data_IF_542552963132
#
_entry.id   IF_542552963132
#
_cell.length_a   1.000
_cell.length_b   1.000
_cell.length_c   1.000
_cell.angle_alpha   90.00
_cell.angle_beta   90.00
_cell.angle_gamma   90.00
#
_symmetry.space_group_name_H-M   'P 1'
#
loop_
_entity.id
_entity.type
_entity.pdbx_description
1 polymer ?
#
# COMPACT_ATOMS: atom_id res chain seq x y z
N UNK A 1 -36.07 6.42 6.42
CA UNK A 1 -35.64 5.72 5.53
C UNK A 1 -34.36 6.40 4.79
N UNK A 2 -33.54 6.82 5.50
CA UNK A 2 -31.97 6.96 5.25
C UNK A 2 -31.47 5.80 4.69
N UNK A 3 -30.96 5.48 2.99
CA UNK A 3 -30.59 4.64 2.33
C UNK A 3 -28.83 5.17 2.49
N UNK A 4 -28.40 4.35 3.76
CA UNK A 4 -26.99 4.72 3.36
C UNK A 4 -26.62 3.90 1.99
N UNK A 5 -26.32 4.64 1.18
CA UNK A 5 -25.61 4.17 -0.33
C UNK A 5 -24.14 3.61 0.02
N UNK A 6 -24.00 2.33 0.58
CA UNK A 6 -23.09 1.53 -0.03
C UNK A 6 -22.73 1.34 -1.39
N UNK A 7 -22.22 2.37 -1.99
CA UNK A 7 -20.82 2.14 -2.71
C UNK A 7 -20.47 0.72 -2.99
N UNK A 8 -20.57 -0.07 -3.74
CA UNK A 8 -20.20 -1.31 -3.44
C UNK A 8 -19.05 -1.96 -3.96
N UNK A 9 -18.29 -1.80 -2.50
CA UNK A 9 -16.53 -2.43 -3.39
C UNK A 9 -15.46 -1.64 -2.54
N UNK A 10 -15.63 -0.03 -2.00
CA UNK A 10 -15.00 1.07 -1.46
C UNK A 10 -14.74 0.75 -0.17
N UNK A 11 -13.68 1.60 0.24
CA UNK A 11 -13.84 1.98 1.80
C UNK A 11 -14.84 2.88 2.61
N UNK A 12 -15.38 2.44 3.29
CA UNK A 12 -16.73 4.14 3.55
C UNK A 12 -15.84 5.23 4.06
N UNK A 13 -16.38 6.62 3.60
CA UNK A 13 -15.82 7.49 4.08
C UNK A 13 -15.34 7.81 5.72
N UNK A 14 -14.52 8.59 5.86
CA UNK A 14 -14.51 8.62 6.97
C UNK A 14 -15.24 9.07 8.19
N UNK A 15 -15.38 8.34 8.77
CA UNK A 15 -16.89 8.10 10.06
C UNK A 15 -16.28 7.82 11.35
N UNK A 16 -17.15 8.53 12.36
CA UNK A 16 -16.72 7.47 13.87
C UNK A 16 -16.81 6.30 14.23
N UNK A 17 -15.71 5.86 14.47
CA UNK A 17 -15.71 4.57 14.83
C UNK A 17 -16.70 3.82 15.80
N UNK A 18 -17.33 5.05 16.56
CA UNK A 18 -18.16 4.50 17.56
C UNK A 18 -19.55 5.08 17.62
N UNK A 19 -20.16 5.43 16.77
CA UNK A 19 -21.33 5.79 16.60
C UNK A 19 -21.63 6.29 14.81
N UNK A 20 -20.59 6.29 14.15
CA UNK A 20 -21.04 6.15 12.72
C UNK A 20 -21.18 7.63 11.90
N UNK A 21 -20.92 8.65 12.92
CA UNK A 21 -21.13 9.75 12.24
C UNK A 21 -20.20 10.56 11.32
N UNK A 22 -20.47 11.67 10.46
CA UNK A 22 -19.57 11.32 9.08
C UNK A 22 -18.82 13.06 9.31
N UNK A 23 -19.11 14.14 10.37
CA UNK A 23 -19.42 15.09 10.45
C UNK A 23 -18.01 15.03 11.63
N UNK A 24 -17.78 16.59 11.55
CA UNK A 24 -16.78 17.07 13.01
C UNK A 24 -15.35 16.00 13.17
N UNK A 25 -14.99 15.16 12.40
CA UNK A 25 -14.51 14.00 12.97
C UNK A 25 -12.90 14.41 13.34
N UNK A 26 -12.32 14.17 14.55
CA UNK A 26 -10.93 14.29 15.09
C UNK A 26 -10.50 12.85 15.69
N UNK A 27 -9.01 13.21 14.77
CA UNK A 27 -8.44 11.77 14.58
C UNK A 27 -7.63 11.29 16.05
N UNK A 28 -7.47 10.12 15.93
CA UNK A 28 -6.96 9.64 17.04
C UNK A 28 -5.50 10.25 17.13
N UNK A 29 -5.18 11.07 18.75
CA UNK A 29 -3.91 11.31 18.36
C UNK A 29 -2.66 10.38 18.50
N UNK A 30 -2.74 9.29 18.55
CA UNK A 30 -1.77 7.96 18.67
C UNK A 30 -1.77 7.99 17.56
N UNK A 31 -2.15 6.50 17.04
CA UNK A 31 -2.23 6.07 15.45
C UNK A 31 -2.51 7.15 14.30
N UNK A 32 -3.62 8.32 14.27
CA UNK A 32 -4.33 9.28 13.13
C UNK A 32 -4.60 8.28 12.32
N UNK A 33 -5.43 7.18 11.96
CA UNK A 33 -5.55 6.77 11.29
C UNK A 33 -7.26 6.10 11.44
N UNK A 34 -7.69 6.10 13.17
CA UNK A 34 -9.35 6.01 13.12
C UNK A 34 -9.52 7.71 13.58
N UNK A 35 -11.13 7.88 13.25
CA UNK A 35 -11.44 8.86 13.95
C UNK A 35 -13.13 9.28 14.57
N UNK A 36 -13.21 10.12 15.34
CA UNK A 36 -14.11 10.36 16.50
C UNK A 36 -14.53 11.71 16.59
N UNK A 37 -16.09 11.45 16.47
CA UNK A 37 -16.83 13.07 16.43
C UNK A 37 -16.58 13.94 18.11
N UNK A 38 -16.58 12.66 19.02
CA UNK A 38 -15.80 13.49 20.12
C UNK A 38 -14.82 12.63 20.96
N UNK A 39 -13.78 13.53 21.99
CA UNK A 39 -13.37 12.78 23.10
C UNK A 39 -13.77 11.77 23.66
N UNK A 40 -15.28 11.45 23.89
CA UNK A 40 -16.10 10.79 24.65
C UNK A 40 -15.91 9.27 23.69
N UNK A 41 -16.85 9.45 22.87
CA UNK A 41 -16.59 8.60 21.48
C UNK A 41 -15.13 7.54 21.31
N UNK A 42 -14.06 8.69 21.73
CA UNK A 42 -12.40 7.91 21.56
C UNK A 42 -12.31 7.18 22.54
N UNK A 43 -13.01 7.62 23.78
CA UNK A 43 -12.28 7.31 25.12
C UNK A 43 -13.17 5.51 25.20
N UNK A 44 -14.74 5.89 25.08
CA UNK A 44 -15.10 4.79 24.92
C UNK A 44 -14.67 3.24 23.67
N UNK A 45 -14.46 3.73 22.52
CA UNK A 45 -13.57 2.67 22.04
C UNK A 45 -12.55 2.40 22.14
N UNK A 46 -11.72 2.74 23.06
CA UNK A 46 -10.32 2.75 23.77
C UNK A 46 -9.89 1.07 23.98
N UNK A 47 -10.77 0.70 24.55
CA UNK A 47 -10.78 -0.72 24.97
C UNK A 47 -10.51 -1.44 23.66
N UNK A 48 -11.23 -1.47 22.53
CA UNK A 48 -11.06 -1.96 21.50
C UNK A 48 -9.91 -2.18 20.73
N UNK A 49 -9.59 -0.40 20.56
CA UNK A 49 -9.00 -0.15 19.72
C UNK A 49 -7.45 0.15 20.40
N UNK A 50 -6.84 -0.12 21.43
CA UNK A 50 -5.99 0.42 22.08
C UNK A 50 -4.44 -0.63 21.44
N UNK A 51 -4.88 -1.86 21.40
CA UNK A 51 -4.10 -2.98 20.72
C UNK A 51 -3.33 -2.47 19.96
N UNK A 52 -4.01 -2.12 18.87
CA UNK A 52 -3.97 -1.75 17.10
C UNK A 52 -3.46 -0.46 17.11
N UNK A 53 -3.75 0.50 18.08
CA UNK A 53 -2.98 1.69 18.04
C UNK A 53 -1.93 1.53 18.57
N UNK A 54 -1.94 0.99 19.69
CA UNK A 54 -0.19 1.22 20.18
C UNK A 54 0.44 0.05 18.84
N UNK A 55 0.16 -0.55 18.37
CA UNK A 55 0.90 -1.43 17.29
C UNK A 55 1.98 -0.75 16.25
N UNK A 56 0.76 -0.16 15.50
CA UNK A 56 1.06 1.53 14.54
C UNK A 56 1.91 2.61 15.00
N UNK A 57 1.98 2.77 16.32
CA UNK A 57 2.64 3.69 17.43
C UNK A 57 4.30 3.41 16.89
N UNK A 58 3.98 1.81 18.10
CA UNK A 58 5.62 0.95 17.58
C UNK A 58 6.18 1.09 16.34
N UNK A 59 5.18 0.38 15.59
CA UNK A 59 5.88 -0.01 14.60
C UNK A 59 6.52 1.52 13.22
N UNK A 60 5.82 2.25 13.64
CA UNK A 60 6.53 4.14 13.05
C UNK A 60 7.52 4.06 14.15
N UNK A 61 7.64 4.50 15.23
CA UNK A 61 8.55 4.63 15.93
C UNK A 61 10.28 3.49 15.96
N UNK A 62 9.85 2.27 15.03
CA UNK A 62 10.65 1.13 14.83
C UNK A 62 11.43 1.91 13.28
N UNK A 63 10.38 2.33 12.43
CA UNK A 63 10.90 2.51 10.99
C UNK A 63 11.46 3.89 11.44
N UNK A 64 11.25 5.44 11.99
CA UNK A 64 11.64 6.19 11.98
C UNK A 64 12.98 5.89 12.36
N UNK A 65 13.16 5.27 13.94
CA UNK A 65 14.86 4.81 14.36
C UNK A 65 15.68 4.17 13.44
N UNK A 66 15.14 3.23 12.66
CA UNK A 66 15.91 2.52 11.66
C UNK A 66 16.31 3.63 10.30
N UNK A 67 15.34 4.51 9.86
CA UNK A 67 15.56 5.63 8.81
C UNK A 67 16.57 6.76 9.34
N UNK A 68 16.87 6.82 10.68
CA UNK A 68 17.88 8.08 11.34
C UNK A 68 19.11 7.00 11.57
N UNK A 69 19.07 5.76 11.52
CA UNK A 69 20.48 5.31 11.82
C UNK A 69 21.02 5.22 10.73
N UNK A 70 20.47 5.11 9.54
CA UNK A 70 20.86 4.74 8.29
C UNK A 70 21.61 6.04 7.90
N UNK A 71 20.58 7.13 8.03
CA UNK A 71 20.73 8.28 7.55
C UNK A 71 22.31 8.70 8.58
N UNK A 72 22.05 9.02 9.54
CA UNK A 72 23.86 8.81 10.76
C UNK A 72 24.43 8.21 10.15
N UNK A 73 24.88 7.02 9.67
CA UNK A 73 26.01 5.93 8.92
C UNK A 73 26.95 6.43 8.14
N UNK A 74 28.24 6.92 8.21
CA UNK A 74 28.90 7.40 7.74
C UNK A 74 29.31 5.94 6.18
N UNK A 75 29.13 7.18 4.86
CA UNK A 75 29.20 6.23 3.19
C UNK A 75 30.55 5.25 3.60
N UNK A 76 30.64 4.46 3.04
CA UNK A 76 31.71 3.28 2.77
C UNK A 76 31.49 2.55 1.61
N UNK A 77 32.63 1.42 1.35
CA UNK A 77 32.29 0.71 -0.14
C UNK A 77 30.95 0.49 -0.70
N UNK A 78 30.23 -0.24 0.71
CA UNK A 78 29.28 -1.07 0.66
C UNK A 78 27.88 -0.05 0.71
N UNK A 79 27.92 1.00 1.38
CA UNK A 79 26.46 2.01 1.55
C UNK A 79 27.17 3.34 1.57
N UNK A 80 26.60 4.07 0.10
CA UNK A 80 26.52 5.40 -0.08
C UNK A 80 26.06 6.12 0.90
N UNK A 81 26.48 7.72 0.08
CA UNK A 81 26.32 8.56 1.17
C UNK A 81 24.92 8.99 1.09
N UNK A 82 23.91 8.68 0.53
CA UNK A 82 22.52 8.91 0.05
C UNK A 82 21.78 7.22 -0.57
N UNK A 83 22.16 7.02 0.78
CA UNK A 83 21.02 5.30 0.34
C UNK A 83 19.50 5.41 -0.32
N UNK A 84 18.79 6.04 0.30
CA UNK A 84 17.89 5.97 0.03
C UNK A 84 17.09 6.48 -1.88
N UNK A 85 18.41 7.32 -2.09
CA UNK A 85 18.47 7.66 -3.61
C UNK A 85 19.35 6.86 -4.31
N UNK A 86 21.37 6.64 -4.19
CA UNK A 86 22.05 6.36 -4.80
C UNK A 86 21.45 4.35 -4.53
N UNK A 87 20.88 3.89 -3.57
CA UNK A 87 20.43 2.65 -3.40
C UNK A 87 19.40 2.12 -3.97
N UNK A 88 18.32 2.94 -4.63
CA UNK A 88 17.35 2.55 -5.19
C UNK A 88 17.51 1.68 -5.98
N UNK A 89 16.65 0.12 -6.53
CA UNK A 89 16.57 -0.56 -7.28
C UNK A 89 17.86 -1.59 -6.97
N UNK A 90 18.80 -1.14 -5.91
CA UNK A 90 19.56 -1.95 -5.32
C UNK A 90 19.84 -2.23 -3.64
N UNK A 91 18.51 -1.74 -3.52
CA UNK A 91 18.36 -1.48 -1.95
C UNK A 91 18.61 -2.56 -0.94
N UNK A 92 17.98 -3.73 -1.30
CA UNK A 92 17.70 -4.91 -0.43
C UNK A 92 19.33 -5.77 -0.74
N UNK A 93 19.96 -5.78 -2.22
CA UNK A 93 21.52 -6.02 -1.97
C UNK A 93 22.19 -5.26 -0.30
N UNK A 94 22.22 -4.16 -0.36
CA UNK A 94 22.61 -3.28 0.87
C UNK A 94 22.28 -3.87 2.07
N UNK A 95 23.11 -5.05 2.86
CA UNK A 95 22.96 -5.84 3.86
C UNK A 95 22.06 -5.16 4.92
N UNK A 96 22.71 -3.44 5.43
CA UNK A 96 22.36 -2.37 6.26
C UNK A 96 20.75 -2.55 6.22
N UNK A 97 20.68 -2.05 5.06
CA UNK A 97 19.33 -1.34 5.12
C UNK A 97 17.70 -2.38 5.22
N UNK A 98 18.08 -3.58 5.06
CA UNK A 98 17.26 -5.31 5.50
C UNK A 98 16.29 -4.51 6.49
N UNK A 99 17.06 -4.32 7.49
CA UNK A 99 15.73 -3.87 8.77
C UNK A 99 14.96 -2.66 8.74
N UNK A 100 15.53 -1.64 7.92
CA UNK A 100 14.45 -0.58 7.27
C UNK A 100 13.57 -1.10 6.63
N UNK A 101 13.70 -2.25 5.31
CA UNK A 101 12.72 -2.67 5.05
C UNK A 101 11.98 -3.44 5.48
N UNK A 102 12.13 -4.11 6.58
CA UNK A 102 11.73 -5.02 7.15
C UNK A 102 10.36 -4.13 8.34
N UNK A 103 11.72 -2.92 9.09
CA UNK A 103 10.30 -2.03 9.53
C UNK A 103 9.62 -1.35 8.95
N UNK A 104 9.65 -1.18 7.77
CA UNK A 104 8.69 -0.41 6.84
C UNK A 104 7.39 -1.38 6.35
N UNK A 105 7.58 -2.69 6.20
CA UNK A 105 6.79 -3.63 5.94
C UNK A 105 5.53 -3.50 7.42
N UNK A 106 6.70 -3.69 8.37
CA UNK A 106 5.72 -3.93 9.61
C UNK A 106 4.49 -2.76 10.04
N UNK A 107 5.65 -1.66 9.44
CA UNK A 107 4.35 -0.20 9.57
C UNK A 107 3.31 -0.31 8.86
N UNK A 108 3.64 -0.82 7.22
CA UNK A 108 2.39 -1.08 6.66
C UNK A 108 1.42 -2.22 6.91
N UNK A 109 2.14 -3.05 7.25
CA UNK A 109 1.55 -4.54 7.98
C UNK A 109 0.14 -4.25 9.52
N UNK A 110 0.96 -2.79 10.21
CA UNK A 110 0.39 -2.41 11.54
C UNK A 110 -1.10 -1.56 11.27
N UNK A 111 -1.33 -1.34 9.56
CA UNK A 111 -2.16 -0.20 9.32
C UNK A 111 -3.25 -1.10 8.38
N UNK A 112 -2.61 -2.51 7.88
CA UNK A 112 -3.81 -3.10 7.42
C UNK A 112 -4.87 -3.72 8.49
N UNK A 113 -4.50 -3.65 9.66
CA UNK A 113 -5.25 -4.33 10.45
C UNK A 113 -6.37 -3.46 10.80
N UNK A 114 -6.27 -2.31 10.42
CA UNK A 114 -7.51 -0.85 10.49
C UNK A 114 -8.50 -0.96 9.08
N UNK A 115 -9.68 -0.94 8.57
CA UNK A 115 -9.85 -0.72 7.94
C UNK A 115 -10.47 0.62 7.52
N UNK A 116 -9.83 1.11 7.31
CA UNK A 116 -10.17 3.18 7.08
C UNK A 116 -9.32 3.58 5.81
N UNK A 117 -10.17 4.55 5.35
CA UNK A 117 -9.65 5.12 4.01
C UNK A 117 -7.85 5.66 4.45
N UNK A 118 -7.82 6.55 5.32
CA UNK A 118 -6.78 6.47 6.00
C UNK A 118 -5.29 5.58 6.14
N UNK A 119 -5.69 4.68 7.30
CA UNK A 119 -4.77 3.42 7.33
C UNK A 119 -4.44 2.73 5.68
N UNK A 120 -5.74 2.80 4.48
CA UNK A 120 -5.12 2.15 3.45
C UNK A 120 -4.49 3.24 2.99
N UNK A 121 -4.53 4.33 2.73
CA UNK A 121 -3.33 5.07 2.23
C UNK A 121 -2.01 5.17 2.53
N UNK A 122 -1.72 5.39 3.60
CA UNK A 122 -0.32 5.16 4.25
C UNK A 122 0.08 3.60 4.34
N UNK A 123 -0.92 2.70 3.98
CA UNK A 123 -0.25 1.44 3.82
C UNK A 123 0.55 1.48 2.64
N UNK A 124 -0.74 1.67 1.38
CA UNK A 124 -0.22 2.00 0.10
C UNK A 124 1.35 2.91 -0.05
N UNK A 125 1.17 4.24 0.63
CA UNK A 125 2.56 4.71 0.66
C UNK A 125 4.00 3.81 0.97
N UNK A 126 3.91 3.18 2.10
CA UNK A 126 4.47 2.61 2.54
C UNK A 126 4.87 1.38 1.43
N UNK A 127 4.18 0.44 0.61
CA UNK A 127 4.57 -0.44 0.36
C UNK A 127 5.04 0.35 -0.99
N UNK A 128 4.69 1.41 -1.75
CA UNK A 128 4.94 1.91 -2.68
C UNK A 128 6.53 2.78 -2.97
N UNK A 129 6.67 2.72 -1.61
CA UNK A 129 8.20 3.55 -1.39
C UNK A 129 8.84 1.69 -1.38
N UNK A 130 8.45 1.08 -1.35
CA UNK A 130 9.26 0.11 -0.30
C UNK A 130 10.13 -0.79 -2.18
N UNK A 131 8.35 -0.52 -3.18
CA UNK A 131 8.86 -1.36 -4.27
C UNK A 131 9.74 -0.45 -5.45
N UNK A 132 10.04 1.43 -5.08
CA UNK A 132 10.52 2.28 -5.65
C UNK A 132 12.20 1.80 -5.03
N UNK A 133 12.17 1.40 -3.99
CA UNK A 133 13.77 0.81 -3.27
C UNK A 133 14.37 -0.59 -3.53
N UNK A 134 13.53 -1.49 -3.67
CA UNK A 134 13.59 -2.79 -4.44
C UNK A 134 12.66 -3.01 -5.42
N UNK A 135 12.81 -2.69 -6.53
CA UNK A 135 12.04 -2.97 -7.64
C UNK A 135 11.51 -4.13 -7.79
N UNK A 136 12.73 -5.64 -7.60
CA UNK A 136 12.89 -6.79 -7.55
C UNK A 136 11.62 -7.38 -6.45
N UNK A 137 11.12 -6.68 -5.70
CA UNK A 137 10.10 -6.68 -4.75
C UNK A 137 10.75 -8.27 -4.09
N UNK A 138 11.92 -7.91 -3.18
CA UNK A 138 12.11 -9.18 -2.65
C UNK A 138 11.22 -9.26 -0.86
N UNK A 139 10.60 -8.65 -0.98
CA UNK A 139 9.75 -9.14 0.48
C UNK A 139 8.32 -9.01 -0.31
N UNK A 140 8.08 -9.55 -1.13
CA UNK A 140 6.46 -9.61 -2.30
C UNK A 140 5.31 -8.83 -1.83
N UNK A 141 5.86 -7.72 -1.63
CA UNK A 141 4.96 -6.53 -1.17
C UNK A 141 3.67 -6.25 -2.33
N UNK A 142 4.17 -6.55 -3.60
CA UNK A 142 3.99 -6.45 -4.87
C UNK A 142 2.42 -6.63 -4.62
N UNK A 143 2.25 -8.22 -4.13
CA UNK A 143 0.93 -8.80 -4.04
C UNK A 143 0.14 -8.28 -3.38
N UNK A 144 0.06 -7.29 -2.16
CA UNK A 144 -1.05 -6.39 -1.35
C UNK A 144 -1.06 -5.30 -2.44
N UNK A 145 -0.51 -4.12 -2.80
CA UNK A 145 -0.85 -3.31 -3.66
C UNK A 145 -2.10 -3.40 -4.40
N UNK A 146 -2.39 -4.35 -5.43
CA UNK A 146 -3.90 -4.09 -5.99
C UNK A 146 -4.86 -4.21 -4.86
N UNK A 147 -4.89 -5.14 -4.02
CA UNK A 147 -6.25 -4.99 -3.35
C UNK A 147 -6.26 -3.36 -2.52
N UNK A 148 -5.24 -3.09 -2.16
CA UNK A 148 -5.39 -1.68 -1.45
C UNK A 148 -6.05 -0.83 -2.66
N UNK A 149 -5.49 -0.65 -3.85
CA UNK A 149 -5.92 0.64 -4.73
C UNK A 149 -7.45 0.08 -4.85
N UNK A 150 -8.12 -1.48 -5.04
CA UNK A 150 -9.33 -1.67 -5.07
C UNK A 150 -10.05 -1.32 -4.30
N UNK A 151 -9.89 -1.20 -2.91
CA UNK A 151 -10.29 -0.64 -1.77
C UNK A 151 -10.24 1.13 -1.52
N UNK A 152 -9.02 1.50 -2.44
CA UNK A 152 -9.15 3.15 -1.99
C UNK A 152 -9.87 3.65 -3.72
N UNK A 153 -10.83 2.47 -4.66
CA UNK A 153 -11.65 2.95 -5.65
C UNK A 153 -10.85 3.15 -6.77
N UNK A 154 -9.56 3.37 -6.45
CA UNK A 154 -8.54 3.37 -7.56
C UNK A 154 -7.88 2.11 -8.50
N UNK A 155 -9.65 2.05 -9.38
CA UNK A 155 -9.61 0.82 -10.16
C UNK A 155 -8.83 1.16 -11.37
N UNK A 156 -8.44 2.04 -12.52
CA UNK A 156 -7.50 2.31 -13.32
C UNK A 156 -6.17 2.11 -12.65
N UNK A 157 -5.71 2.73 -11.75
CA UNK A 157 -4.53 2.38 -11.03
C UNK A 157 -3.94 1.07 -11.12
N UNK A 158 -4.99 0.08 -10.62
CA UNK A 158 -5.53 -1.14 -9.62
C UNK A 158 -4.51 -1.97 -11.48
N UNK A 159 -5.39 -1.75 -12.43
CA UNK A 159 -5.48 -2.07 -13.98
C UNK A 159 -4.04 -1.88 -14.35
N UNK A 160 -3.79 -0.73 -14.42
CA UNK A 160 -1.99 -0.24 -14.58
C UNK A 160 -1.05 -0.75 -13.93
N UNK A 161 -1.24 -1.13 -13.12
CA UNK A 161 -0.34 -1.85 -11.82
C UNK A 161 -0.09 -3.45 -12.33
N UNK A 162 -1.45 -3.93 -12.58
CA UNK A 162 -1.36 -5.28 -12.76
C UNK A 162 -1.27 -5.21 -13.95
N UNK A 163 -1.15 -4.17 -14.85
CA UNK A 163 -0.36 -4.68 -16.57
C UNK A 163 0.74 -4.71 -16.40
N UNK A 164 1.13 -3.51 -15.77
CA UNK A 164 2.77 -3.76 -16.29
C UNK A 164 3.47 -4.73 -15.42
N UNK A 165 3.28 -5.20 -14.02
CA UNK A 165 3.65 -6.71 -13.75
C UNK A 165 3.75 -7.90 -14.56
N UNK A 166 2.60 -7.95 -15.27
CA UNK A 166 2.15 -8.83 -16.45
C UNK A 166 2.85 -8.77 -17.72
N UNK A 167 3.67 -7.38 -18.20
CA UNK A 167 4.30 -7.72 -19.31
C UNK A 167 5.45 -7.39 -19.37
N UNK A 168 5.87 -6.21 -18.44
CA UNK A 168 7.43 -5.57 -18.85
C UNK A 168 8.03 -5.92 -17.31
N UNK A 169 7.03 -6.30 -16.18
CA UNK A 169 7.57 -7.50 -15.06
C UNK A 169 7.84 -8.77 -15.39
N UNK A 170 7.18 -9.26 -16.48
CA UNK A 170 7.51 -10.74 -16.33
C UNK A 170 8.49 -11.08 -17.30
N UNK A 171 9.47 -10.14 -17.84
CA UNK A 171 10.26 -10.03 -18.93
C UNK A 171 11.54 -10.70 -18.11
N UNK A 172 11.95 -11.63 -18.40
CA UNK A 172 13.37 -12.92 -17.25
C UNK A 172 14.35 -12.05 -17.93
N UNK A 173 14.64 -10.69 -18.33
CA UNK A 173 15.59 -9.68 -18.77
C UNK A 173 16.30 -8.72 -18.55
N UNK A 174 14.65 -8.00 -17.56
CA UNK A 174 14.49 -7.36 -16.90
C UNK A 174 15.45 -6.43 -15.90
N UNK A 175 16.39 -5.51 -16.21
CA UNK A 175 17.39 -5.31 -14.95
C UNK A 175 16.87 -4.49 -13.73
N UNK A 176 16.31 -5.04 -12.83
CA UNK A 176 15.54 -4.11 -11.53
C UNK A 176 16.55 -3.39 -10.81
N UNK A 177 17.81 -3.50 -11.14
CA UNK A 177 18.86 -2.92 -10.45
C UNK A 177 19.43 -1.27 -10.96
N UNK A 178 18.60 -1.25 -12.38
CA UNK A 178 18.82 0.09 -13.41
C UNK A 178 17.35 0.62 -12.83
N UNK A 179 18.00 1.67 -12.61
CA UNK A 179 16.71 2.61 -11.94
C UNK A 179 16.09 3.72 -12.98
N UNK A 180 16.80 3.75 -14.08
CA UNK A 180 16.64 4.35 -15.37
C UNK A 180 15.68 3.76 -16.27
N UNK A 181 15.49 2.61 -16.22
CA UNK A 181 14.33 2.09 -16.95
C UNK A 181 13.00 2.50 -16.60
N UNK A 182 11.77 1.95 -17.40
CA UNK A 182 10.66 2.52 -17.20
C UNK A 182 10.35 1.31 -16.05
N UNK A 183 9.25 1.98 -14.75
CA UNK A 183 9.14 1.24 -13.90
C UNK A 183 7.64 1.73 -13.41
N UNK A 184 6.52 0.58 -13.12
CA UNK A 184 5.03 0.75 -12.99
C UNK A 184 4.58 2.48 -13.59
N UNK A 185 4.91 2.37 -15.57
CA UNK A 185 4.70 3.62 -15.82
C UNK A 185 4.12 3.35 -16.98
N UNK A 186 2.68 2.21 -16.88
CA UNK A 186 1.74 2.50 -17.77
C UNK A 186 0.80 3.64 -17.11
N UNK A 187 0.02 3.97 -18.15
CA UNK A 187 -0.81 4.67 -17.57
C UNK A 187 -2.01 5.00 -18.62
N UNK A 188 -3.65 4.51 -17.89
CA UNK A 188 -4.96 4.30 -18.41
C UNK A 188 -4.92 3.17 -19.27
N UNK A 189 -4.30 2.37 -19.61
CA UNK A 189 -4.25 1.25 -20.01
C UNK A 189 -5.93 0.72 -20.62
N UNK A 190 -6.21 0.41 -21.57
CA UNK A 190 -7.55 0.00 -21.80
C UNK A 190 -7.99 -1.25 -20.63
N UNK A 191 -8.77 -0.94 -19.61
CA UNK A 191 -9.18 -1.92 -18.87
C UNK A 191 -10.48 -3.08 -19.21
N UNK A 192 -10.78 -2.47 -20.61
CA UNK A 192 -12.00 -3.53 -21.17
C UNK A 192 -10.86 -4.43 -21.97
N UNK A 193 -9.93 -4.02 -22.65
CA UNK A 193 -9.58 -5.22 -23.38
C UNK A 193 -9.17 -6.64 -23.03
N UNK A 194 -9.41 -7.58 -23.69
CA UNK A 194 -9.15 -8.76 -23.48
C UNK A 194 -8.50 -9.54 -22.36
N UNK A 195 -8.42 -10.49 -21.76
CA UNK A 195 -8.07 -11.20 -20.71
C UNK A 195 -6.31 -11.65 -21.12
N UNK A 196 -6.44 -12.09 -22.69
CA UNK A 196 -5.54 -12.59 -23.54
C UNK A 196 -4.26 -11.34 -23.50
N UNK A 197 -4.50 -10.07 -23.23
CA UNK A 197 -3.46 -8.86 -22.51
C UNK A 197 -2.55 -9.25 -21.64
N UNK A 198 -3.08 -9.98 -20.66
CA UNK A 198 -2.41 -10.66 -19.62
C UNK A 198 -1.47 -11.70 -19.83
N UNK A 199 -0.30 -12.16 -19.25
CA UNK A 199 0.46 -13.56 -19.63
C UNK A 199 -0.05 -13.64 -18.39
N UNK A 200 -1.42 -14.79 -18.19
CA UNK A 200 -1.76 -15.21 -16.57
C UNK A 200 -1.19 -15.76 -16.21
N UNK A 201 0.07 -16.93 -16.55
CA UNK A 201 0.75 -17.40 -16.42
C UNK A 201 2.42 -16.90 -15.76
N UNK A 202 2.09 -15.77 -15.66
CA UNK A 202 3.24 -14.72 -15.69
C UNK A 202 2.48 -14.30 -14.24
N UNK A 203 1.01 -13.93 -13.83
CA UNK A 203 0.67 -13.22 -12.75
C UNK A 203 0.80 -14.32 -11.58
N UNK A 204 0.78 -13.83 -10.21
CA UNK A 204 0.68 -14.88 -8.59
C UNK A 204 -0.65 -15.03 -8.71
N UNK A 205 -1.29 -15.69 -7.99
CA UNK A 205 -2.81 -15.94 -7.55
C UNK A 205 -2.74 -14.34 -6.86
N UNK A 206 -2.66 -13.67 -6.03
CA UNK A 206 -3.30 -12.38 -5.96
C UNK A 206 -3.47 -11.54 -6.64
N UNK A 207 -2.78 -11.32 -8.04
CA UNK A 207 -3.09 -10.72 -8.85
C UNK A 207 -4.19 -11.51 -9.65
N UNK A 208 -4.02 -12.04 -9.89
CA UNK A 208 -5.82 -12.83 -10.93
C UNK A 208 -6.74 -12.66 -9.88
N UNK A 209 -6.39 -12.64 -8.45
CA UNK A 209 -7.62 -12.02 -7.82
C UNK A 209 -8.02 -10.91 -8.01
N UNK A 210 -7.24 -9.91 -8.03
CA UNK A 210 -7.08 -8.70 -7.85
C UNK A 210 -7.70 -8.38 -9.58
N UNK A 211 -7.31 -8.90 -10.60
CA UNK A 211 -7.98 -8.51 -11.57
C UNK A 211 -9.18 -8.97 -12.22
N UNK A 212 -9.54 -10.20 -11.37
CA UNK A 212 -10.73 -10.65 -11.57
C UNK A 212 -11.98 -9.76 -10.99
N UNK A 213 -11.86 -9.52 -9.57
CA UNK A 213 -12.45 -8.50 -8.98
C UNK A 213 -12.77 -7.70 -9.71
N UNK A 214 -11.83 -6.83 -10.12
CA UNK A 214 -12.08 -5.23 -10.90
C UNK A 214 -12.49 -5.62 -12.37
N UNK A 215 -12.61 -6.57 -12.99
CA UNK A 215 -13.45 -6.84 -14.55
C UNK A 215 -14.97 -7.05 -14.00
N UNK A 216 -14.96 -7.67 -12.51
CA UNK A 216 -16.52 -7.69 -12.32
C UNK A 216 -16.76 -6.82 -11.80
N UNK A 217 -16.44 -5.63 -10.91
CA UNK A 217 -17.04 -4.39 -10.70
C UNK A 217 -17.40 -3.81 -12.03
N UNK A 218 -16.19 -3.70 -12.92
CA UNK A 218 -16.67 -2.96 -14.25
C UNK A 218 -17.86 -3.66 -15.10
N UNK A 219 -17.96 -5.06 -15.44
CA UNK A 219 -19.14 -5.73 -15.76
C UNK A 219 -20.27 -4.98 -15.17
N UNK A 220 -20.27 -5.41 -13.66
CA UNK A 220 -21.89 -4.90 -12.94
C UNK A 220 -21.58 -3.31 -13.02
N UNK A 221 -20.80 -2.58 -13.46
CA UNK A 221 -21.23 -0.67 -13.83
C UNK A 221 -21.74 -0.93 -14.80
N UNK A 222 -21.21 -1.66 -15.95
CA UNK A 222 -21.88 -1.67 -17.35
C UNK A 222 -23.47 -1.94 -17.26
N UNK A 223 -23.67 -2.53 -15.88
CA UNK A 223 -24.99 -3.67 -16.64
C UNK A 223 -26.07 -3.17 -15.33
N UNK A 224 -25.20 -1.96 -14.66
CA UNK A 224 -26.61 -0.93 -13.29
C UNK A 224 -26.96 -0.29 -14.84
#
# INVERSE_FOLDING_TARGET
MEGYDLTPGGLAPPHCAACGVTSQLLRCGGCKVVSYCSATHQSAHRAEHKAICNAIKKSRETLAHEEAALRARPANLYLPFDVFNAGAGRFWGIIDTRDYMRARFAAADSLLQVDTVSAAEEALDHLMDMLRLCRSDNLGVRDIVPTLLLRLDREQECYDFLKWWATVGSDMHYDWGDVTLPYLNIRGADAFEDFDAFDVNSLGLAHLVAATLLKLRLFLDLSS
#
